data_IF_710236497482
#
_entry.id   IF_710236497482
#
_cell.length_a   1.000
_cell.length_b   1.000
_cell.length_c   1.000
_cell.angle_alpha   90.00
_cell.angle_beta   90.00
_cell.angle_gamma   90.00
#
_symmetry.space_group_name_H-M   'P 1'
#
loop_
_entity.id
_entity.type
_entity.pdbx_description
1 polymer ?
#
# COMPACT_ATOMS: atom_id res chain seq x y z
N UNK A 1 2.82 16.45 11.87
CA UNK A 1 1.69 16.87 11.16
C UNK A 1 1.24 16.74 9.96
N UNK A 2 0.51 16.37 8.97
CA UNK A 2 0.48 16.71 7.85
C UNK A 2 -0.22 18.10 7.25
N UNK A 3 0.29 18.21 6.14
CA UNK A 3 0.14 19.82 5.58
C UNK A 3 -2.10 19.88 5.75
N UNK A 4 -2.66 19.05 5.44
CA UNK A 4 -3.90 19.01 5.51
C UNK A 4 -4.34 18.29 6.79
N UNK A 5 -4.94 18.56 8.08
CA UNK A 5 -5.52 18.18 9.68
C UNK A 5 -6.15 16.95 9.50
N UNK A 6 -5.97 15.90 10.05
CA UNK A 6 -7.29 15.48 10.14
C UNK A 6 -8.28 16.00 10.97
N UNK A 7 -9.52 14.50 10.43
CA UNK A 7 -10.93 15.44 11.21
C UNK A 7 -10.45 15.19 12.40
N UNK A 8 -11.61 15.47 12.99
CA UNK A 8 -12.07 14.98 14.20
C UNK A 8 -12.92 13.63 14.09
N UNK A 9 -12.31 12.79 14.03
CA UNK A 9 -13.21 11.35 14.20
C UNK A 9 -14.16 10.85 15.08
N UNK A 10 -14.14 11.54 16.42
CA UNK A 10 -15.57 11.28 17.15
C UNK A 10 -16.98 11.74 16.51
N UNK A 11 -17.01 12.80 15.33
CA UNK A 11 -17.89 13.46 15.42
C UNK A 11 -17.80 12.67 14.00
N UNK A 12 -17.79 11.44 13.32
CA UNK A 12 -18.11 10.67 12.38
C UNK A 12 -19.30 9.80 13.23
N UNK A 13 -20.32 9.56 12.69
CA UNK A 13 -21.94 8.77 13.11
C UNK A 13 -21.71 8.07 11.85
N UNK A 14 -21.44 8.54 10.81
CA UNK A 14 -22.06 7.36 9.55
C UNK A 14 -21.42 5.76 9.90
N UNK A 15 -22.06 4.74 9.62
CA UNK A 15 -21.43 3.74 10.15
C UNK A 15 -20.85 2.79 9.22
N UNK A 16 -20.80 3.27 7.95
CA UNK A 16 -19.90 2.87 6.94
C UNK A 16 -19.11 3.33 6.82
N UNK A 17 -18.46 4.86 6.74
CA UNK A 17 -17.59 5.27 7.38
C UNK A 17 -16.94 4.73 8.09
N UNK A 18 -16.76 4.22 9.66
CA UNK A 18 -16.83 3.47 10.78
C UNK A 18 -16.41 2.84 10.61
N UNK A 19 -16.87 1.70 9.77
CA UNK A 19 -16.30 0.36 9.31
C UNK A 19 -14.84 0.20 8.60
N UNK A 20 -15.02 1.30 7.48
CA UNK A 20 -13.74 1.35 7.06
C UNK A 20 -12.33 2.03 8.05
N UNK A 21 -12.87 2.88 8.98
CA UNK A 21 -12.02 2.84 9.63
C UNK A 21 -11.45 2.43 10.62
N UNK A 22 -12.69 1.47 10.88
CA UNK A 22 -12.04 -0.44 12.21
C UNK A 22 -11.46 -0.86 11.00
N UNK A 23 -12.06 -1.38 9.81
CA UNK A 23 -11.35 -1.82 8.57
C UNK A 23 -9.89 -1.78 8.36
N UNK A 24 -9.10 -0.34 8.25
CA UNK A 24 -7.67 -0.22 8.27
C UNK A 24 -7.11 -0.20 9.67
N UNK A 25 -7.81 -0.58 11.01
CA UNK A 25 -7.12 -0.99 12.36
C UNK A 25 -6.80 -2.47 11.87
N UNK A 26 -7.71 -2.93 11.83
CA UNK A 26 -7.45 -4.65 11.78
C UNK A 26 -6.70 -5.63 10.43
N UNK A 27 -6.66 -4.60 9.34
CA UNK A 27 -6.11 -5.29 8.88
C UNK A 27 -4.35 -4.60 7.85
N UNK A 28 -4.40 -3.14 9.19
CA UNK A 28 -2.98 -3.16 9.02
C UNK A 28 -2.96 -1.94 7.08
N UNK A 29 -3.50 -2.03 6.46
CA UNK A 29 -3.41 -1.66 5.06
C UNK A 29 -4.46 -1.40 4.41
N UNK A 30 -4.81 0.01 4.00
CA UNK A 30 -4.62 1.39 4.28
C UNK A 30 -4.68 1.42 5.95
N UNK A 31 -3.78 2.17 5.98
CA UNK A 31 -3.53 2.37 7.62
C UNK A 31 -4.59 3.26 8.30
N UNK A 32 -4.95 4.10 9.31
CA UNK A 32 -5.99 4.88 9.98
C UNK A 32 -5.36 5.81 9.79
N UNK A 33 -4.15 6.24 9.80
CA UNK A 33 -4.13 7.97 9.47
C UNK A 33 -3.99 8.14 8.08
N UNK A 34 -4.25 7.69 7.22
CA UNK A 34 -4.37 7.68 5.62
C UNK A 34 -5.92 7.55 5.29
N UNK A 35 -6.69 6.32 6.28
CA UNK A 35 -8.12 6.74 5.92
C UNK A 35 -8.70 7.97 6.66
N UNK A 36 -8.26 8.27 8.05
CA UNK A 36 -8.84 9.82 8.30
C UNK A 36 -8.77 10.49 7.70
N UNK A 37 -7.55 10.58 7.15
CA UNK A 37 -7.10 11.94 5.78
C UNK A 37 -8.56 12.04 5.07
N UNK A 38 -8.85 10.62 4.27
CA UNK A 38 -9.54 10.39 3.09
C UNK A 38 -11.44 10.98 4.12
N UNK A 39 -11.58 10.89 5.28
CA UNK A 39 -12.94 10.60 5.90
C UNK A 39 -13.23 12.38 5.77
N UNK A 40 -12.18 13.31 5.84
CA UNK A 40 -12.59 14.35 5.35
C UNK A 40 -13.81 15.13 4.53
N UNK A 41 -13.92 13.81 3.61
CA UNK A 41 -14.78 13.45 1.85
C UNK A 41 -15.35 12.84 2.11
N UNK A 42 -16.26 12.19 2.79
CA UNK A 42 -17.40 10.62 2.51
C UNK A 42 -16.92 9.99 1.60
N UNK A 43 -17.67 10.79 0.41
CA UNK A 43 -17.01 9.80 -0.69
C UNK A 43 -15.79 9.44 -1.29
N UNK A 44 -14.85 10.14 -1.25
CA UNK A 44 -13.78 9.75 -1.32
C UNK A 44 -12.99 8.56 -0.27
N UNK A 45 -13.35 8.88 0.98
CA UNK A 45 -13.46 7.25 1.90
C UNK A 45 -13.94 6.27 1.35
N UNK A 46 -15.01 6.53 0.95
CA UNK A 46 -15.86 5.51 0.04
C UNK A 46 -15.66 4.74 -1.03
N UNK A 47 -15.26 5.42 -1.77
CA UNK A 47 -14.71 4.92 -3.17
C UNK A 47 -13.32 4.03 -3.36
N UNK A 48 -12.19 5.10 -2.56
CA UNK A 48 -11.66 4.58 -2.18
C UNK A 48 -11.10 3.26 -1.50
N UNK A 49 -12.02 2.62 -0.28
CA UNK A 49 -12.52 1.92 0.41
C UNK A 49 -12.70 0.60 -0.15
N UNK A 50 -13.62 0.69 -1.33
CA UNK A 50 -14.21 -0.36 -1.88
C UNK A 50 -13.44 -0.78 -3.12
N UNK A 51 -12.90 0.25 -3.71
CA UNK A 51 -11.32 -0.24 -5.05
C UNK A 51 -10.40 -0.70 -4.08
N UNK A 52 -10.25 -0.61 -2.40
CA UNK A 52 -8.96 -1.55 -1.98
C UNK A 52 -9.82 -2.86 -1.36
N UNK A 53 -11.05 -2.45 -1.21
CA UNK A 53 -11.91 -4.07 -0.83
C UNK A 53 -11.70 -5.26 -1.89
N UNK A 54 -11.88 -4.83 -2.97
CA UNK A 54 -12.72 -5.34 -4.50
C UNK A 54 -11.85 -5.44 -5.58
N UNK A 55 -10.56 -4.97 -5.07
CA UNK A 55 -9.31 -5.00 -5.97
C UNK A 55 -7.78 -5.26 -5.44
N UNK A 56 -7.46 -5.04 -4.45
CA UNK A 56 -6.66 -4.92 -3.95
C UNK A 56 -6.70 -6.37 -2.83
N UNK A 57 -7.60 -6.74 -2.43
CA UNK A 57 -8.01 -7.81 -0.98
C UNK A 57 -8.74 -9.12 -1.98
N UNK A 58 -9.71 -8.87 -2.61
CA UNK A 58 -10.27 -9.93 -3.17
C UNK A 58 -9.76 -9.89 -4.80
N UNK A 59 -9.90 -9.17 -5.72
CA UNK A 59 -9.38 -9.33 -7.26
C UNK A 59 -9.23 -11.02 -7.73
N UNK A 60 -9.04 -11.07 -8.88
CA UNK A 60 -8.24 -11.95 -9.72
C UNK A 60 -7.03 -11.98 -10.01
N UNK A 61 -6.31 -10.91 -9.45
CA UNK A 61 -4.69 -11.23 -9.57
C UNK A 61 -4.36 -11.78 -7.99
N UNK A 62 -3.39 -12.38 -7.76
CA UNK A 62 -2.84 -12.77 -5.95
C UNK A 62 -1.91 -11.63 -5.58
N UNK A 63 -3.04 -11.86 -4.12
CA UNK A 63 -2.75 -10.33 -3.60
C UNK A 63 -1.24 -9.93 -3.17
N UNK A 64 -0.50 -11.45 -2.97
CA UNK A 64 1.07 -11.34 -2.98
C UNK A 64 1.62 -10.07 -3.91
N UNK A 65 1.29 -10.53 -5.20
CA UNK A 65 1.78 -9.71 -6.31
C UNK A 65 1.36 -8.36 -6.46
N UNK A 66 0.07 -8.15 -5.93
CA UNK A 66 -0.21 -6.71 -5.74
C UNK A 66 0.28 -6.04 -4.32
N UNK A 67 0.65 -6.30 -3.41
CA UNK A 67 1.53 -6.42 -2.19
C UNK A 67 3.19 -5.77 -2.71
N UNK A 68 3.88 -6.91 -3.19
CA UNK A 68 5.09 -6.36 -3.82
C UNK A 68 5.07 -5.27 -4.67
N UNK A 69 4.27 -5.16 -5.65
CA UNK A 69 4.21 -3.96 -6.27
C UNK A 69 3.54 -2.70 -5.44
N UNK A 70 2.93 -2.87 -4.62
CA UNK A 70 2.72 -1.44 -3.98
C UNK A 70 4.04 -1.05 -2.98
N UNK A 71 4.73 -2.41 -2.82
CA UNK A 71 6.18 -2.01 -1.59
C UNK A 71 6.77 -1.20 -2.84
N UNK A 72 6.88 -1.84 -3.83
CA UNK A 72 7.91 -1.53 -5.11
C UNK A 72 7.60 -0.24 -5.32
N UNK A 73 6.61 0.12 -5.40
CA UNK A 73 6.29 2.05 -6.19
C UNK A 73 6.48 2.49 -4.61
N UNK A 74 6.40 2.24 -3.58
CA UNK A 74 6.15 3.14 -2.31
C UNK A 74 7.77 3.17 -2.07
N UNK A 75 8.65 2.36 -2.03
CA UNK A 75 10.27 2.49 -2.02
C UNK A 75 10.75 3.60 -3.17
N UNK A 76 10.48 3.10 -5.14
CA UNK A 76 10.58 3.69 -5.63
C UNK A 76 9.97 5.60 -6.16
N UNK A 77 9.40 5.93 -5.14
CA UNK A 77 8.92 6.51 -5.01
C UNK A 77 9.51 7.66 -3.37
N UNK A 78 10.20 7.15 -2.59
CA UNK A 78 10.68 7.55 -1.30
C UNK A 78 9.65 7.74 0.01
N UNK A 79 8.81 7.04 -0.47
CA UNK A 79 7.64 7.14 0.35
C UNK A 79 7.69 6.66 1.98
N UNK A 80 8.02 6.77 2.59
CA UNK A 80 8.53 6.16 4.12
C UNK A 80 7.25 5.48 4.55
N UNK A 81 5.89 6.39 4.61
CA UNK A 81 4.86 5.62 5.24
C UNK A 81 4.16 5.19 4.59
N UNK A 82 4.33 4.93 3.29
CA UNK A 82 4.08 4.01 2.29
C UNK A 82 4.87 2.74 2.23
N UNK A 83 5.98 2.82 2.37
CA UNK A 83 6.97 1.50 2.32
C UNK A 83 6.95 0.75 3.76
N UNK A 84 6.30 1.38 5.24
CA UNK A 84 6.56 1.38 6.21
C UNK A 84 5.24 0.13 6.50
N UNK A 85 4.88 0.13 5.03
CA UNK A 85 2.78 -0.69 5.59
C UNK A 85 3.07 -2.19 4.90
N UNK A 86 2.54 -2.80 5.86
CA UNK A 86 2.52 -4.75 5.41
C UNK A 86 1.09 -5.20 5.12
N UNK A 87 0.92 -5.73 4.22
CA UNK A 87 -0.63 -6.42 4.34
C UNK A 87 -0.49 -7.71 5.25
N UNK A 88 -1.68 -8.03 5.99
CA UNK A 88 -1.69 -8.93 6.59
C UNK A 88 -1.79 -10.36 5.96
N UNK A 89 -2.78 -10.18 4.85
CA UNK A 89 -3.02 -11.15 3.71
C UNK A 89 -1.40 -11.59 3.09
N UNK A 90 -0.38 -10.82 2.95
CA UNK A 90 0.41 -10.56 1.93
C UNK A 90 1.70 -11.56 2.96
N UNK A 91 1.33 -11.31 4.06
CA UNK A 91 2.28 -12.52 5.40
C UNK A 91 1.43 -14.07 5.07
N UNK A 92 0.38 -13.68 5.15
CA UNK A 92 -0.54 -15.01 5.29
C UNK A 92 -0.12 -15.82 4.22
N UNK A 93 0.25 -15.05 3.02
CA UNK A 93 0.56 -15.98 1.39
C UNK A 93 1.94 -15.88 1.40
N UNK A 94 3.06 -16.37 2.56
CA UNK A 94 4.03 -16.35 2.74
C UNK A 94 4.89 -15.30 2.24
N UNK A 95 4.64 -13.32 2.23
CA UNK A 95 5.45 -12.77 1.79
C UNK A 95 6.53 -12.54 2.94
N UNK A 96 8.03 -12.29 2.96
CA UNK A 96 9.05 -11.91 3.68
C UNK A 96 9.15 -10.80 4.02
N UNK A 97 9.52 -9.65 4.91
CA UNK A 97 10.42 -8.89 4.68
C UNK A 97 11.92 -8.69 3.50
N UNK A 98 12.45 -10.10 3.88
CA UNK A 98 13.71 -10.04 3.03
C UNK A 98 13.62 -9.97 1.42
N UNK A 99 12.26 -10.52 0.91
CA UNK A 99 11.55 -9.85 -0.81
C UNK A 99 11.35 -8.79 -0.86
N UNK A 100 10.61 -8.30 0.51
CA UNK A 100 10.41 -6.39 0.14
C UNK A 100 11.31 -6.09 0.15
N UNK A 101 12.53 -6.32 0.76
CA UNK A 101 14.17 -5.32 0.58
C UNK A 101 14.63 -5.61 -0.66
N UNK A 102 14.25 -7.19 -1.62
CA UNK A 102 14.83 -7.03 -2.98
C UNK A 102 14.13 -6.05 -3.85
N UNK A 103 12.72 -6.00 -3.36
CA UNK A 103 11.80 -5.26 -4.59
C UNK A 103 12.79 -3.93 -5.09
N UNK A 104 13.25 -3.21 -5.29
CA UNK A 104 14.04 -2.31 -6.14
C UNK A 104 14.92 -2.93 -6.90
N UNK A 105 15.39 -4.23 -6.66
CA UNK A 105 16.81 -5.14 -7.44
C UNK A 105 15.65 -6.41 -8.17
N UNK A 106 14.62 -6.43 -7.93
CA UNK A 106 13.82 -7.11 -8.65
C UNK A 106 14.42 -8.05 -9.43
N UNK A 107 14.84 -7.12 -10.55
CA UNK A 107 15.37 -8.46 -11.81
C UNK A 107 16.45 -9.40 -11.54
N UNK A 108 17.39 -8.92 -10.43
CA UNK A 108 18.35 -9.89 -9.67
C UNK A 108 18.04 -10.62 -8.68
N UNK A 109 17.20 -10.09 -8.27
CA UNK A 109 16.03 -11.16 -6.95
C UNK A 109 16.20 -12.64 -7.51
N UNK A 110 16.46 -13.40 -6.70
CA UNK A 110 16.71 -14.80 -6.56
C UNK A 110 15.28 -15.21 -5.27
N UNK A 111 14.19 -14.25 -4.87
CA UNK A 111 13.43 -14.64 -3.99
C UNK A 111 12.06 -14.35 -4.48
N UNK A 112 12.44 -13.99 -5.97
CA UNK A 112 10.66 -13.42 -6.39
C UNK A 112 11.04 -14.56 -7.84
N UNK A 113 9.79 -14.83 -8.13
CA UNK A 113 9.43 -15.63 -9.11
C UNK A 113 9.20 -14.89 -10.71
N UNK A 114 9.48 -15.34 -11.52
CA UNK A 114 9.31 -14.78 -13.13
C UNK A 114 8.02 -13.98 -12.90
N UNK A 115 6.80 -14.60 -12.95
CA UNK A 115 5.81 -13.75 -12.46
C UNK A 115 5.45 -12.60 -11.83
N UNK A 116 6.17 -12.52 -10.68
CA UNK A 116 6.59 -11.30 -10.05
C UNK A 116 7.38 -10.49 -10.39
N UNK A 117 8.22 -10.90 -10.53
CA UNK A 117 9.72 -10.00 -11.65
C UNK A 117 8.61 -9.35 -12.87
N UNK A 118 7.44 -9.81 -13.63
CA UNK A 118 6.97 -9.22 -14.77
C UNK A 118 5.80 -7.94 -14.00
N UNK A 119 5.42 -8.69 -12.98
CA UNK A 119 4.38 -7.37 -12.44
C UNK A 119 4.98 -6.57 -11.80
N UNK A 120 6.25 -6.35 -11.51
CA UNK A 120 7.18 -5.18 -11.03
C UNK A 120 7.76 -4.84 -12.34
N UNK A 121 8.23 -4.98 -13.41
CA UNK A 121 8.61 -4.59 -14.82
C UNK A 121 7.56 -3.23 -14.87
N UNK A 122 6.04 -4.20 -14.76
CA UNK A 122 4.77 -3.20 -15.64
C UNK A 122 4.82 -2.29 -14.40
N UNK A 123 4.44 -3.04 -12.78
CA UNK A 123 4.56 -1.56 -12.10
C UNK A 123 5.42 -0.21 -12.22
N UNK A 124 7.10 -0.62 -12.89
CA UNK A 124 7.92 0.03 -13.29
C UNK A 124 7.38 1.08 -14.10
N UNK A 125 6.78 0.55 -15.35
CA UNK A 125 6.69 1.60 -16.98
C UNK A 125 5.14 2.28 -15.69
N UNK A 126 4.64 1.60 -15.42
CA UNK A 126 3.43 2.80 -15.14
C UNK A 126 3.49 3.68 -14.11
N UNK A 127 4.76 3.68 -13.47
CA UNK A 127 4.86 4.34 -12.43
C UNK A 127 6.18 5.41 -12.45
N UNK A 128 6.97 5.26 -14.03
CA UNK A 128 7.60 6.12 -14.11
C UNK A 128 7.62 6.46 -15.75
N UNK A 129 7.64 5.87 -16.41
CA UNK A 129 7.50 5.80 -17.87
C UNK A 129 6.71 4.76 -18.37
N UNK A 130 6.17 5.06 -19.13
CA UNK A 130 4.95 3.95 -20.27
C UNK A 130 6.01 3.52 -21.14
N UNK A 131 6.72 4.05 -21.68
CA UNK A 131 7.54 3.85 -22.99
C UNK A 131 8.41 2.31 -22.26
N UNK A 132 8.39 2.05 -21.19
CA UNK A 132 9.08 1.04 -20.73
C UNK A 132 8.43 0.15 -21.29
N UNK A 133 7.06 -0.40 -20.88
CA UNK A 133 6.37 -1.70 -21.42
C UNK A 133 6.22 -1.73 -22.91
N UNK A 134 7.63 -1.93 -23.20
CA UNK A 134 7.74 -2.68 -24.45
C UNK A 134 7.55 -4.04 -25.21
N UNK A 135 7.52 -4.63 -26.58
CA UNK A 135 7.34 -6.00 -26.81
C UNK A 135 7.75 -6.95 -26.22
N UNK A 136 8.69 -6.99 -25.35
CA UNK A 136 9.54 -7.40 -24.66
C UNK A 136 8.93 -8.28 -23.12
N UNK A 137 8.18 -6.56 -22.50
CA UNK A 137 7.78 -6.33 -21.52
C UNK A 137 6.50 -7.05 -21.60
N UNK A 138 5.76 -6.89 -22.59
CA UNK A 138 4.31 -7.46 -23.00
C UNK A 138 4.01 -8.72 -23.20
N UNK A 139 5.09 -9.40 -23.26
CA UNK A 139 5.90 -11.13 -23.82
C UNK A 139 5.65 -11.86 -22.29
N UNK A 140 6.08 -11.15 -21.70
CA UNK A 140 6.37 -11.96 -20.44
C UNK A 140 5.23 -11.22 -19.23
N UNK A 141 4.84 -10.50 -19.10
CA UNK A 141 3.09 -10.09 -19.18
C UNK A 141 2.35 -11.27 -19.39
N UNK A 142 2.07 -11.38 -20.46
CA UNK A 142 1.16 -12.25 -21.63
C UNK A 142 1.35 -13.65 -20.98
N UNK A 143 2.87 -13.80 -20.93
CA UNK A 143 3.40 -15.43 -20.22
C UNK A 143 2.64 -16.06 -19.08
N UNK A 144 2.32 -14.81 -17.86
CA UNK A 144 2.27 -15.24 -16.70
C UNK A 144 0.68 -14.70 -16.16
N UNK A 145 0.04 -13.85 -17.14
CA UNK A 145 -1.47 -13.12 -17.14
C UNK A 145 -2.02 -13.38 -17.78
N UNK A 146 -3.79 -13.46 -17.82
CA UNK A 146 -4.37 -13.08 -18.52
C UNK A 146 -5.10 -11.76 -18.61
N UNK A 147 -5.88 -11.43 -19.54
CA UNK A 147 -6.47 -10.15 -19.90
C UNK A 147 -6.81 -9.24 -18.52
N UNK A 148 -7.71 -10.26 -18.20
CA UNK A 148 -8.54 -9.93 -16.85
C UNK A 148 -7.12 -9.51 -15.50
N UNK A 149 -6.20 -10.20 -15.86
CA UNK A 149 -5.54 -10.27 -14.37
C UNK A 149 -4.81 -8.69 -15.12
N UNK A 150 -3.96 -8.90 -16.56
CA UNK A 150 -3.43 -7.39 -16.77
C UNK A 150 -4.65 -6.05 -16.43
N UNK A 151 -5.76 -6.32 -16.60
CA UNK A 151 -7.01 -4.97 -16.30
C UNK A 151 -6.82 -4.68 -14.52
N UNK A 152 -7.07 -5.46 -13.74
CA UNK A 152 -7.00 -5.40 -12.56
C UNK A 152 -5.32 -4.83 -11.97
N UNK A 153 -4.60 -5.86 -11.93
CA UNK A 153 -3.52 -5.17 -11.81
C UNK A 153 -2.48 -3.66 -12.45
N UNK A 154 -2.95 -3.58 -13.59
CA UNK A 154 -2.73 -1.75 -14.68
C UNK A 154 -3.39 -1.12 -13.43
N UNK A 155 -5.29 -1.49 -13.23
CA UNK A 155 -6.12 -0.55 -12.36
C UNK A 155 -5.25 -0.32 -10.98
N UNK A 156 -4.71 -1.39 -9.92
CA UNK A 156 -4.34 -1.66 -8.50
C UNK A 156 -2.90 -0.76 -8.79
N UNK A 157 -2.09 -0.71 -9.51
CA UNK A 157 -1.29 -0.08 -10.14
C UNK A 157 -0.62 1.64 -10.00
N UNK A 158 -2.36 1.68 -11.17
CA UNK A 158 -2.49 3.03 -10.99
C UNK A 158 -3.20 3.71 -9.86
N UNK A 159 -4.22 3.28 -9.58
CA UNK A 159 -4.44 3.35 -7.99
C UNK A 159 -3.31 3.37 -6.81
N UNK A 160 -2.74 2.97 -6.98
CA UNK A 160 -1.71 2.73 -5.88
C UNK A 160 -0.61 3.66 -5.61
N UNK A 161 -0.48 4.01 -6.83
CA UNK A 161 0.58 5.24 -6.99
C UNK A 161 0.06 6.67 -6.97
N UNK A 162 -1.23 6.80 -7.78
CA UNK A 162 -1.64 8.05 -7.22
C UNK A 162 -1.72 8.52 -6.04
N UNK A 163 -2.23 7.33 -5.37
CA UNK A 163 -2.46 7.73 -3.83
C UNK A 163 -1.09 7.87 -3.16
N UNK A 164 -0.10 7.20 -3.06
CA UNK A 164 1.41 7.40 -2.42
C UNK A 164 1.94 8.30 -2.91
N UNK A 165 1.68 8.93 -3.95
CA UNK A 165 1.82 10.18 -4.12
C UNK A 165 1.68 11.27 -3.17
N UNK A 166 0.37 11.79 -3.52
CA UNK A 166 -0.71 11.81 -2.39
C UNK A 166 -0.27 12.02 -1.23
N UNK A 167 -0.30 10.78 -0.47
CA UNK A 167 0.13 10.73 0.92
C UNK A 167 1.36 11.18 0.98
N UNK A 168 2.64 11.35 0.25
CA UNK A 168 4.05 11.80 0.37
C UNK A 168 3.58 13.26 0.19
N UNK A 169 2.88 13.91 -0.51
CA UNK A 169 2.55 15.83 -1.01
C UNK A 169 1.98 16.07 0.44
N UNK A 170 1.03 15.38 1.31
CA UNK A 170 0.29 15.87 2.18
C UNK A 170 1.52 15.51 3.16
N UNK A 171 2.32 15.12 3.47
CA UNK A 171 3.11 14.33 4.22
C UNK A 171 2.57 13.81 5.80
N UNK A 172 1.53 12.40 5.18
CA UNK A 172 0.97 12.11 6.20
C UNK A 172 2.74 10.83 7.09
N UNK A 173 2.25 10.65 8.14
CA UNK A 173 3.16 9.80 8.69
C UNK A 173 2.87 8.47 9.35
N UNK A 174 3.47 7.66 10.16
CA UNK A 174 3.40 7.18 11.20
C UNK A 174 3.18 7.49 12.58
N UNK A 175 2.26 7.26 13.36
CA UNK A 175 2.36 7.76 14.73
C UNK A 175 1.34 8.86 14.44
N UNK A 176 1.22 9.72 13.37
CA UNK A 176 0.29 11.21 13.95
C UNK A 176 -1.05 11.11 14.37
N UNK A 177 -1.65 9.84 14.07
CA UNK A 177 -2.84 9.60 15.12
C UNK A 177 -2.83 8.04 16.17
N UNK A 178 -2.44 8.63 17.68
CA UNK A 178 -2.14 7.36 18.72
C UNK A 178 -3.25 6.27 18.80
N UNK A 179 -4.12 6.42 17.92
CA UNK A 179 -5.08 5.20 18.09
C UNK A 179 -4.92 3.99 16.32
N UNK A 180 -4.04 4.61 16.05
CA UNK A 180 -3.56 3.63 14.85
C UNK A 180 -2.60 2.84 15.15
N UNK A 181 -2.04 2.28 16.15
CA UNK A 181 -1.12 1.20 16.45
C UNK A 181 -0.41 1.27 15.22
N UNK A 182 0.64 -0.23 15.77
CA UNK A 182 1.17 -0.77 15.29
C UNK A 182 1.01 -1.80 14.21
N UNK A 183 -0.46 -2.36 14.37
CA UNK A 183 -0.47 -3.13 13.08
C UNK A 183 -0.81 -2.99 11.80
N UNK A 184 0.18 -4.29 11.08
CA UNK A 184 0.47 -3.83 9.58
C UNK A 184 1.46 -2.86 9.07
N UNK A 185 2.48 -2.57 9.94
CA UNK A 185 3.72 -2.00 9.53
C UNK A 185 4.75 -3.06 9.80
N UNK A 186 6.26 -2.58 8.87
CA UNK A 186 7.05 -3.56 9.09
C UNK A 186 7.74 -3.17 10.40
N UNK A 187 8.02 -4.45 10.86
CA UNK A 187 8.96 -4.62 12.35
C UNK A 187 9.77 -3.79 12.43
N UNK A 188 10.58 -3.14 11.78
CA UNK A 188 11.42 -2.00 12.02
C UNK A 188 10.74 -0.55 12.41
N UNK A 189 9.61 -0.38 11.69
CA UNK A 189 8.57 0.74 11.92
C UNK A 189 7.92 0.60 13.02
N UNK A 190 7.57 -0.57 13.17
CA UNK A 190 6.73 -0.47 14.53
C UNK A 190 7.50 -0.06 15.92
N UNK A 191 9.08 -0.92 15.82
CA UNK A 191 9.53 -1.09 16.89
C UNK A 191 10.20 0.92 17.18
N UNK A 192 10.46 1.05 16.09
CA UNK A 192 10.55 2.52 16.09
C UNK A 192 9.06 3.64 16.75
N UNK A 193 7.93 3.39 16.42
CA UNK A 193 7.10 3.67 16.89
C UNK A 193 6.87 3.43 18.27
N UNK A 194 6.88 2.07 18.99
CA UNK A 194 6.96 1.80 20.36
C UNK A 194 8.13 2.34 21.41
N UNK A 195 9.06 2.91 20.56
CA UNK A 195 10.09 3.14 21.33
C UNK A 195 10.08 5.10 21.70
N UNK A 196 9.44 5.79 20.77
CA UNK A 196 9.00 7.08 20.37
C UNK A 196 7.88 7.10 21.49
N UNK A 197 6.96 6.23 21.14
CA UNK A 197 5.68 6.49 22.32
C UNK A 197 6.22 6.28 24.13
N UNK A 198 6.96 4.83 24.21
CA UNK A 198 8.00 5.07 25.40
C UNK A 198 8.49 5.83 26.13
N UNK A 199 9.38 6.74 25.23
CA UNK A 199 10.17 7.69 25.61
C UNK A 199 9.49 9.06 25.68
N UNK A 200 8.23 9.16 25.01
CA UNK A 200 7.15 10.85 25.30
C UNK A 200 6.62 9.78 27.11
N UNK A 201 6.24 9.05 27.61
CA UNK A 201 5.23 8.52 28.52
C UNK A 201 6.11 8.73 29.76
N UNK A 202 7.97 8.22 29.42
CA UNK A 202 8.78 8.69 30.65
C UNK A 202 9.02 10.26 30.86
N UNK A 203 8.41 10.94 30.18
CA UNK A 203 8.76 12.21 30.14
C UNK A 203 7.48 13.30 30.96
#
# INVERSE_FOLDING_TARGET
>A
MPRIPYPDLETITDSTLLRYLDDSRRFGTPRLESQALRARVPAVLETFSESWQRVFREGVVDHRIKELARVFIARSLDCGYCAGQRSHLGAEQGLTERQFDEVLEFRRSTLLTEREKAALLWAEAIAWDPGLADDSVWAALHEHFNDDQLVELGYFIGLTMGQQRFLKTVGVQHGDLADAGTAGLAPDVAERLEQQANKQLAT
#
